data_IF_967241523316
#
_entry.id   IF_967241523316
#
_cell.length_a   1.000
_cell.length_b   1.000
_cell.length_c   1.000
_cell.angle_alpha   90.00
_cell.angle_beta   90.00
_cell.angle_gamma   90.00
#
_symmetry.space_group_name_H-M   'P 1'
#
loop_
_entity.id
_entity.type
_entity.pdbx_description
1 polymer ?
#
# COMPACT_ATOMS: atom_id res chain seq x y z
N UNK A 1 -18.56 -22.27 9.54
CA UNK A 1 -18.83 -21.09 10.59
C UNK A 1 -17.79 -22.12 11.88
N UNK A 2 -17.96 -20.88 12.45
CA UNK A 2 -16.27 -20.86 13.94
C UNK A 2 -17.07 -20.89 15.29
N UNK A 3 -18.10 -20.19 15.39
CA UNK A 3 -18.63 -19.90 16.77
C UNK A 3 -19.67 -18.99 16.89
N UNK A 4 -19.68 -18.34 17.87
CA UNK A 4 -20.38 -17.12 18.52
C UNK A 4 -18.94 -15.88 19.23
N UNK A 5 -18.95 -14.87 18.99
CA UNK A 5 -18.52 -13.94 19.63
C UNK A 5 -19.06 -13.51 21.04
N UNK A 6 -18.25 -14.16 22.13
CA UNK A 6 -18.57 -13.74 23.71
C UNK A 6 -18.67 -12.35 23.89
N UNK A 7 -18.22 -11.27 23.16
CA UNK A 7 -18.15 -10.10 23.33
C UNK A 7 -19.35 -9.48 23.01
N UNK A 8 -19.68 -10.16 21.67
CA UNK A 8 -20.78 -9.41 20.90
C UNK A 8 -22.19 -10.12 20.96
N UNK A 9 -21.97 -11.26 21.24
CA UNK A 9 -22.70 -12.72 20.42
C UNK A 9 -23.41 -13.17 19.38
N UNK A 10 -22.17 -12.18 18.72
CA UNK A 10 -22.95 -12.48 17.39
C UNK A 10 -22.10 -13.48 16.48
N UNK A 11 -22.47 -14.19 15.37
CA UNK A 11 -22.08 -15.41 14.69
C UNK A 11 -20.95 -15.24 14.21
N UNK A 12 -19.92 -16.34 14.10
CA UNK A 12 -18.65 -15.90 13.45
C UNK A 12 -18.31 -16.85 12.43
N UNK A 13 -18.02 -16.55 11.25
CA UNK A 13 -17.56 -16.98 10.01
C UNK A 13 -16.79 -16.63 9.37
N UNK A 14 -15.76 -17.58 8.50
CA UNK A 14 -14.72 -17.49 7.50
C UNK A 14 -15.87 -17.96 6.35
N UNK A 15 -15.17 -16.65 5.12
CA UNK A 15 -15.93 -16.95 3.75
C UNK A 15 -14.58 -16.61 3.31
N UNK A 16 -14.76 -16.93 1.55
CA UNK A 16 -13.84 -15.95 0.93
C UNK A 16 -14.46 -15.37 0.02
N UNK A 17 -14.13 -14.21 0.44
CA UNK A 17 -14.12 -12.93 -0.54
C UNK A 17 -13.19 -12.23 -1.65
N UNK A 18 -13.70 -11.01 -2.44
CA UNK A 18 -13.31 -10.55 -3.47
C UNK A 18 -11.62 -10.53 -3.26
N UNK A 19 -11.18 -10.74 -2.29
CA UNK A 19 -9.51 -10.24 -2.00
C UNK A 19 -8.99 -11.06 -0.66
N UNK A 20 -9.96 -12.60 -1.04
CA UNK A 20 -9.27 -13.67 0.00
C UNK A 20 -9.69 -13.91 1.07
N UNK A 21 -9.57 -15.34 1.83
CA UNK A 21 -10.16 -15.43 2.89
C UNK A 21 -10.59 -14.32 3.80
N UNK A 22 -11.63 -14.21 4.35
CA UNK A 22 -11.80 -13.52 5.53
C UNK A 22 -13.11 -14.02 6.52
N UNK A 23 -12.19 -13.37 8.15
CA UNK A 23 -13.46 -13.95 9.05
C UNK A 23 -14.64 -12.50 9.13
N UNK A 24 -15.83 -13.05 9.17
CA UNK A 24 -16.96 -11.90 9.41
C UNK A 24 -17.93 -12.64 10.48
N UNK A 25 -17.69 -11.37 10.95
CA UNK A 25 -18.54 -11.61 12.87
C UNK A 25 -19.85 -10.60 12.80
N UNK A 26 -21.10 -11.29 13.23
CA UNK A 26 -22.53 -10.82 12.32
C UNK A 26 -23.23 -10.93 11.27
N UNK A 27 -24.59 -11.14 10.95
CA UNK A 27 -24.51 -11.29 9.82
C UNK A 27 -25.38 -10.05 8.83
N UNK A 28 -25.32 -10.42 7.51
CA UNK A 28 -25.74 -9.52 6.88
C UNK A 28 -27.40 -8.63 7.16
N UNK A 29 -27.92 -9.64 7.80
CA UNK A 29 -29.70 -9.38 7.73
C UNK A 29 -29.47 -8.54 9.28
N UNK A 30 -28.85 -8.48 10.01
CA UNK A 30 -28.81 -7.80 11.72
C UNK A 30 -29.09 -7.13 11.62
N UNK A 31 -29.13 -5.86 12.83
CA UNK A 31 -29.06 -4.68 13.25
C UNK A 31 -27.80 -3.90 13.35
N UNK A 32 -26.76 -5.04 13.50
CA UNK A 32 -25.32 -4.57 13.55
C UNK A 32 -24.32 -4.83 11.77
N UNK A 33 -23.44 -3.71 11.81
CA UNK A 33 -23.23 -3.64 10.64
C UNK A 33 -21.84 -4.69 10.57
N UNK A 34 -22.11 -5.91 10.22
CA UNK A 34 -21.47 -6.97 9.58
C UNK A 34 -19.60 -6.49 9.41
N UNK A 35 -18.87 -6.74 10.59
CA UNK A 35 -17.00 -6.50 10.81
C UNK A 35 -16.51 -7.54 9.93
N UNK A 36 -15.41 -7.02 9.28
CA UNK A 36 -14.90 -8.05 8.43
C UNK A 36 -13.36 -7.75 8.69
N UNK A 37 -12.53 -9.30 9.08
CA UNK A 37 -11.13 -9.06 8.83
C UNK A 37 -10.46 -9.71 7.85
N UNK A 38 -9.75 -9.94 7.55
CA UNK A 38 -8.92 -10.65 6.65
C UNK A 38 -7.67 -11.44 6.94
N UNK A 39 -8.17 -12.89 6.69
CA UNK A 39 -7.09 -13.58 7.14
C UNK A 39 -5.84 -13.86 7.25
N UNK A 40 -4.31 -14.18 7.67
CA UNK A 40 -3.16 -13.89 7.76
C UNK A 40 -2.89 -15.06 6.25
N UNK A 41 -1.88 -15.16 5.45
CA UNK A 41 -1.24 -15.06 4.77
C UNK A 41 -0.79 -17.18 5.24
N UNK A 42 -0.46 -17.35 6.25
CA UNK A 42 -0.45 -18.38 7.19
C UNK A 42 -1.71 -18.86 7.58
N UNK A 43 -2.29 -18.61 7.67
CA UNK A 43 -3.84 -19.17 8.59
C UNK A 43 -4.66 -19.57 7.12
N UNK A 44 -5.08 -21.08 7.66
CA UNK A 44 -6.25 -21.32 6.40
C UNK A 44 -7.55 -21.24 6.81
N UNK A 45 -8.12 -20.88 5.66
CA UNK A 45 -10.10 -21.07 6.20
C UNK A 45 -10.70 -22.27 7.08
N UNK A 46 -9.59 -23.77 6.69
CA UNK A 46 -10.08 -24.87 7.56
C UNK A 46 -9.52 -24.91 8.91
N UNK A 47 -8.73 -23.97 9.17
CA UNK A 47 -7.36 -24.74 10.47
C UNK A 47 -7.70 -23.58 11.67
N UNK A 48 -8.19 -22.47 11.04
CA UNK A 48 -8.61 -20.97 11.74
C UNK A 48 -9.54 -21.51 13.02
N UNK A 49 -8.94 -21.47 14.17
CA UNK A 49 -9.89 -21.07 15.35
C UNK A 49 -10.68 -20.08 15.62
N UNK A 50 -11.52 -20.11 16.49
CA UNK A 50 -12.38 -19.20 17.25
C UNK A 50 -12.01 -17.92 17.68
N UNK A 51 -10.73 -18.31 18.95
CA UNK A 51 -9.78 -17.52 19.43
C UNK A 51 -8.81 -16.73 18.73
N UNK A 52 -7.87 -17.38 17.39
CA UNK A 52 -7.77 -17.11 16.37
C UNK A 52 -8.29 -15.75 15.51
N UNK A 53 -9.70 -15.99 15.13
CA UNK A 53 -10.25 -15.21 14.25
C UNK A 53 -10.37 -14.27 15.07
N UNK A 54 -10.87 -13.95 16.58
CA UNK A 54 -11.50 -12.87 17.38
C UNK A 54 -10.28 -12.25 17.47
N UNK A 55 -9.35 -12.49 17.05
CA UNK A 55 -8.02 -11.42 17.68
C UNK A 55 -7.58 -10.95 16.69
N UNK A 56 -8.24 -11.10 15.01
CA UNK A 56 -8.38 -10.57 13.71
C UNK A 56 -8.78 -8.89 13.73
N UNK A 57 -9.61 -9.20 15.00
CA UNK A 57 -10.86 -8.10 14.90
C UNK A 57 -9.37 -7.06 16.18
N UNK A 58 -9.23 -7.55 16.71
CA UNK A 58 -8.23 -6.13 17.16
C UNK A 58 -7.46 -5.47 17.07
N UNK A 59 -7.05 -5.44 15.56
CA UNK A 59 -6.98 -4.37 14.46
C UNK A 59 -8.18 -3.63 13.56
N UNK A 60 -8.14 -2.34 13.35
CA UNK A 60 -6.88 -1.35 13.66
C UNK A 60 -6.29 -0.99 14.93
N UNK A 61 -5.46 -1.19 15.47
CA UNK A 61 -4.91 -0.34 16.78
C UNK A 61 -4.41 1.06 15.96
N UNK A 62 -4.45 1.65 16.89
CA UNK A 62 -4.05 2.95 17.06
C UNK A 62 -2.59 2.95 18.30
N UNK A 63 -1.63 3.30 17.46
CA UNK A 63 -0.35 3.50 17.71
C UNK A 63 0.08 4.34 18.88
N UNK A 64 -0.75 5.73 18.70
CA UNK A 64 -0.44 7.07 18.91
C UNK A 64 -0.60 8.11 17.80
N UNK A 65 -0.06 9.44 17.86
CA UNK A 65 0.20 10.43 17.19
C UNK A 65 1.37 10.60 16.69
N UNK A 66 1.86 11.18 15.72
CA UNK A 66 3.06 11.67 15.42
C UNK A 66 2.61 12.80 13.96
N UNK A 67 3.01 14.06 14.19
CA UNK A 67 3.30 15.22 13.44
C UNK A 67 1.50 15.54 13.47
N UNK A 68 0.80 15.56 14.44
CA UNK A 68 -0.34 15.87 14.74
C UNK A 68 -1.45 14.89 13.56
N UNK A 69 -0.97 13.50 13.56
CA UNK A 69 -1.99 13.10 13.03
C UNK A 69 -1.91 11.62 13.72
N UNK A 70 -2.89 10.66 13.55
CA UNK A 70 -2.75 9.48 14.24
C UNK A 70 -2.45 8.44 13.51
N UNK A 71 -1.56 7.49 14.06
CA UNK A 71 -0.88 6.28 13.47
C UNK A 71 -1.45 5.35 14.03
N UNK A 72 -2.10 4.48 13.26
CA UNK A 72 -2.73 3.17 13.23
C UNK A 72 -2.17 1.71 12.43
N UNK A 73 -2.18 0.86 13.04
CA UNK A 73 -1.64 -0.15 12.27
C UNK A 73 -2.98 -0.89 12.11
N UNK A 74 -3.24 -1.85 11.03
CA UNK A 74 -4.02 -2.62 10.17
C UNK A 74 -3.68 -3.64 9.72
N UNK A 75 -4.44 -4.31 9.22
CA UNK A 75 -4.12 -4.99 7.77
C UNK A 75 -4.81 -5.32 6.98
N UNK A 76 -4.64 -5.19 5.59
CA UNK A 76 -5.12 -4.90 4.28
C UNK A 76 -5.00 -5.83 3.40
N UNK A 77 -5.26 -5.59 2.06
CA UNK A 77 -5.75 -6.07 1.27
C UNK A 77 -3.62 -6.88 0.80
N UNK A 78 -2.84 -6.05 0.72
CA UNK A 78 -1.53 -6.42 0.52
C UNK A 78 -0.88 -6.74 1.97
N UNK A 79 -1.36 -6.99 2.75
CA UNK A 79 -0.51 -7.18 3.82
C UNK A 79 -1.05 -6.52 4.89
N UNK A 80 -0.17 -6.50 6.18
CA UNK A 80 -0.06 -5.59 7.58
C UNK A 80 0.78 -3.98 6.97
N UNK A 81 -0.13 -2.77 7.10
CA UNK A 81 0.41 -1.75 6.88
C UNK A 81 0.24 -0.44 8.52
N UNK A 82 1.02 0.34 8.36
CA UNK A 82 0.78 1.57 8.98
C UNK A 82 0.16 2.42 8.14
N UNK A 83 -0.93 3.16 8.98
CA UNK A 83 -1.86 4.52 8.22
C UNK A 83 -1.05 5.74 8.90
N UNK A 84 -0.77 6.53 8.52
CA UNK A 84 -0.18 8.14 8.97
C UNK A 84 -0.58 8.90 7.73
N UNK A 85 -1.09 9.96 7.82
CA UNK A 85 -1.28 11.65 7.27
C UNK A 85 -1.85 10.94 5.57
N UNK A 86 -2.90 9.78 5.46
CA UNK A 86 -3.02 9.60 4.09
C UNK A 86 -2.25 8.66 3.68
N UNK A 87 -0.69 8.38 4.21
CA UNK A 87 -0.31 7.57 3.39
C UNK A 87 -0.02 6.17 4.35
N UNK A 88 0.22 5.37 3.57
CA UNK A 88 -0.06 3.60 4.02
C UNK A 88 1.72 3.81 3.74
N UNK A 89 2.38 2.47 4.66
CA UNK A 89 3.18 2.20 4.98
C UNK A 89 3.19 1.04 5.65
N UNK A 90 3.65 -0.23 4.43
CA UNK A 90 3.72 -1.69 4.68
C UNK A 90 4.72 -2.14 5.77
N UNK A 91 4.24 -2.73 6.43
CA UNK A 91 4.75 -3.70 7.55
C UNK A 91 5.83 -4.56 7.13
N UNK A 92 7.09 -4.62 7.29
CA UNK A 92 7.89 -6.17 7.52
C UNK A 92 7.25 -7.63 7.43
N UNK A 93 7.38 -8.73 6.96
CA UNK A 93 7.18 -9.91 7.73
C UNK A 93 7.19 -9.73 8.78
N UNK A 94 8.84 -9.25 9.38
CA UNK A 94 9.74 -9.48 10.35
C UNK A 94 9.02 -8.69 11.73
N UNK A 95 7.89 -7.82 11.41
CA UNK A 95 7.50 -7.30 12.32
C UNK A 95 6.12 -7.39 12.52
N UNK A 96 5.57 -7.83 13.71
CA UNK A 96 4.10 -7.80 13.97
C UNK A 96 3.32 -6.96 13.80
N UNK A 97 1.90 -6.62 13.29
CA UNK A 97 0.91 -5.55 13.69
C UNK A 97 0.23 -5.11 14.49
N UNK A 98 0.55 -6.17 15.66
CA UNK A 98 0.11 -6.57 16.91
C UNK A 98 1.11 -6.03 17.74
N UNK A 99 2.07 -6.23 17.66
CA UNK A 99 3.25 -6.02 18.62
C UNK A 99 4.04 -4.48 18.23
N UNK A 100 4.39 -4.10 16.95
CA UNK A 100 4.68 -2.94 16.40
C UNK A 100 4.55 -1.70 17.43
N UNK A 101 5.33 -1.05 17.68
CA UNK A 101 5.53 0.15 18.53
C UNK A 101 5.26 1.56 17.94
N UNK A 102 4.46 2.10 18.75
CA UNK A 102 5.17 3.94 17.65
C UNK A 102 6.28 4.43 17.13
N UNK A 103 7.38 3.91 17.95
CA UNK A 103 8.58 4.53 17.41
C UNK A 103 9.16 3.57 16.16
N UNK A 104 8.76 2.19 16.29
CA UNK A 104 9.27 1.18 14.82
C UNK A 104 8.22 1.91 13.80
N UNK A 105 6.72 2.31 14.04
CA UNK A 105 6.06 2.68 13.02
C UNK A 105 6.65 4.30 12.30
N UNK A 106 7.37 5.39 13.16
CA UNK A 106 7.64 6.40 12.78
C UNK A 106 9.03 6.00 12.00
N UNK A 107 9.98 5.09 12.48
CA UNK A 107 10.89 4.82 11.96
C UNK A 107 10.95 4.08 10.19
N UNK A 108 9.32 3.32 10.32
CA UNK A 108 9.44 2.87 8.73
C UNK A 108 8.83 3.87 7.98
N UNK A 109 7.69 5.14 8.78
CA UNK A 109 7.42 6.01 8.15
C UNK A 109 8.58 7.17 7.00
N UNK A 110 9.25 7.58 8.17
CA UNK A 110 10.62 8.18 7.58
C UNK A 110 11.48 7.83 6.84
N UNK A 111 11.79 6.49 6.91
CA UNK A 111 12.46 5.01 5.60
C UNK A 111 11.84 5.43 4.76
N UNK A 112 10.42 5.36 4.80
CA UNK A 112 9.50 5.60 3.28
C UNK A 112 9.64 6.58 2.38
N UNK A 113 8.95 8.17 3.57
CA UNK A 113 9.31 9.31 3.06
C UNK A 113 10.73 9.09 2.36
N UNK A 114 12.04 8.95 3.41
CA UNK A 114 13.37 8.97 2.62
C UNK A 114 13.74 8.49 1.13
N UNK A 115 12.79 6.94 0.77
CA UNK A 115 13.24 5.86 -0.01
C UNK A 115 12.08 6.84 -1.19
N UNK A 116 11.47 7.50 -0.83
CA UNK A 116 10.59 8.30 -1.89
C UNK A 116 11.09 9.28 -2.24
N UNK A 117 11.55 10.11 -1.22
CA UNK A 117 12.18 11.20 -1.55
C UNK A 117 14.41 11.21 -2.76
N UNK A 118 14.32 9.96 -1.91
CA UNK A 118 15.89 9.41 -3.02
C UNK A 118 15.50 9.03 -4.52
N UNK A 119 14.12 8.61 -4.76
CA UNK A 119 13.60 8.54 -6.08
C UNK A 119 13.73 9.49 -6.84
N UNK A 120 13.33 10.55 -6.18
CA UNK A 120 13.02 12.03 -6.74
C UNK A 120 14.54 12.79 -6.83
N UNK A 121 15.04 12.73 -8.27
CA UNK A 121 16.64 13.28 -8.43
C UNK A 121 15.97 14.65 -8.09
N UNK A 122 15.46 15.18 -9.23
CA UNK A 122 15.15 16.79 -9.62
C UNK A 122 13.46 17.17 -9.70
N UNK A 123 13.12 18.15 -9.07
CA UNK A 123 12.26 18.70 -9.36
C UNK A 123 12.01 19.91 -9.93
N UNK A 124 11.70 20.29 -10.54
CA UNK A 124 11.42 22.26 -11.63
C UNK A 124 10.49 22.93 -10.87
N UNK A 125 10.58 23.87 -10.31
CA UNK A 125 9.60 25.03 -9.51
C UNK A 125 8.84 25.61 -10.89
N UNK A 126 9.56 25.42 -11.70
CA UNK A 126 8.52 26.51 -13.04
C UNK A 126 7.85 25.48 -13.56
N UNK A 127 7.75 24.08 -13.64
CA UNK A 127 6.87 23.24 -14.04
C UNK A 127 7.10 22.09 -13.15
N UNK A 128 6.05 21.97 -12.35
CA UNK A 128 5.78 21.00 -11.32
C UNK A 128 5.55 19.46 -11.99
N UNK A 129 5.10 19.27 -12.92
CA UNK A 129 4.46 18.16 -13.89
C UNK A 129 5.85 17.77 -14.27
N UNK A 130 6.90 18.18 -14.73
CA UNK A 130 8.39 17.83 -14.80
C UNK A 130 9.16 17.57 -13.70
N UNK A 131 9.51 16.27 -13.71
CA UNK A 131 10.27 15.56 -12.34
C UNK A 131 11.67 14.98 -13.45
N UNK A 132 12.50 14.77 -12.73
CA UNK A 132 13.40 13.94 -13.60
C UNK A 132 13.80 12.44 -12.11
N UNK A 133 13.57 11.34 -12.18
CA UNK A 133 12.67 10.38 -11.01
C UNK A 133 13.90 9.16 -11.23
N UNK A 134 14.32 8.03 -10.39
CA UNK A 134 15.21 6.86 -10.29
C UNK A 134 13.99 6.00 -10.21
N UNK A 135 13.96 5.10 -11.51
CA UNK A 135 12.98 4.21 -11.48
C UNK A 135 14.33 2.68 -11.36
N UNK A 136 13.31 1.64 -11.15
CA UNK A 136 13.55 0.41 -11.36
C UNK A 136 14.72 -0.37 -12.48
N UNK A 137 14.77 0.87 -13.49
CA UNK A 137 15.08 0.61 -14.58
C UNK A 137 16.11 2.02 -15.57
N UNK A 138 16.72 2.37 -14.42
CA UNK A 138 17.21 3.61 -14.24
C UNK A 138 16.31 5.02 -13.93
N UNK A 139 17.26 5.96 -14.24
CA UNK A 139 16.78 7.58 -14.20
C UNK A 139 15.58 7.72 -15.74
N UNK A 140 14.56 8.43 -14.95
CA UNK A 140 13.77 8.74 -16.56
C UNK A 140 13.27 10.19 -15.75
N UNK A 141 12.84 11.30 -17.14
CA UNK A 141 12.09 12.18 -16.91
C UNK A 141 10.36 11.85 -17.22
N UNK A 142 9.88 11.96 -15.92
CA UNK A 142 8.06 11.94 -15.82
C UNK A 142 7.55 13.26 -16.39
N UNK A 143 6.64 13.36 -17.32
CA UNK A 143 6.38 14.71 -17.81
C UNK A 143 4.47 14.81 -18.05
N UNK A 144 3.67 15.39 -17.82
CA UNK A 144 2.22 14.92 -17.38
C UNK A 144 1.62 13.73 -18.27
N UNK A 145 2.26 12.99 -16.83
CA UNK A 145 1.63 11.56 -16.88
C UNK A 145 2.33 10.48 -17.62
N UNK A 146 3.37 11.37 -18.22
CA UNK A 146 4.01 10.18 -19.92
C UNK A 146 5.81 10.46 -18.88
N UNK A 147 6.62 8.93 -19.21
CA UNK A 147 7.78 8.44 -18.81
C UNK A 147 8.71 8.56 -19.79
N UNK A 148 9.53 9.33 -20.06
CA UNK A 148 10.91 9.75 -20.76
C UNK A 148 12.23 9.27 -21.14
N UNK A 149 12.86 7.85 -21.79
CA UNK A 149 13.83 7.90 -20.98
C UNK A 149 15.05 8.24 -21.06
N UNK A 150 15.77 8.82 -20.37
CA UNK A 150 17.14 9.57 -20.58
C UNK A 150 18.52 8.82 -21.52
N UNK A 151 18.52 9.04 -22.36
CA UNK A 151 19.76 7.98 -22.85
C UNK A 151 20.91 7.79 -22.12
N UNK A 152 21.36 6.58 -21.74
CA UNK A 152 22.59 6.35 -21.42
C UNK A 152 24.02 7.06 -21.20
N UNK A 153 23.55 7.69 -22.34
CA UNK A 153 24.74 8.78 -22.91
C UNK A 153 25.58 9.97 -22.12
N UNK A 154 24.27 10.19 -21.15
CA UNK A 154 24.58 11.50 -20.13
C UNK A 154 24.52 11.08 -18.70
N UNK A 155 25.68 11.20 -18.28
CA UNK A 155 26.37 10.43 -17.31
C UNK A 155 25.72 11.09 -15.97
N UNK A 156 24.93 12.44 -16.20
CA UNK A 156 24.36 13.21 -15.27
C UNK A 156 23.42 13.73 -15.14
N UNK A 157 22.89 12.66 -15.21
CA UNK A 157 21.09 13.13 -15.15
C UNK A 157 20.36 14.42 -14.14
N UNK A 158 21.45 14.50 -13.01
CA UNK A 158 20.57 15.15 -12.01
C UNK A 158 21.11 16.68 -12.34
N UNK A 159 22.21 17.30 -13.21
CA UNK A 159 22.31 18.12 -13.44
C UNK A 159 21.61 18.73 -15.18
N UNK A 160 20.83 18.04 -15.77
CA UNK A 160 19.86 18.34 -16.70
C UNK A 160 19.21 19.50 -16.37
N UNK A 161 18.93 20.68 -17.56
CA UNK A 161 18.29 21.87 -17.15
C UNK A 161 17.02 21.33 -17.69
N UNK A 162 16.42 22.27 -17.50
CA UNK A 162 14.57 22.42 -17.91
C UNK A 162 14.65 22.19 -19.46
N UNK A 163 15.27 22.60 -20.03
CA UNK A 163 15.62 22.91 -21.43
C UNK A 163 15.79 21.90 -22.26
N UNK A 164 16.64 21.36 -22.03
CA UNK A 164 17.82 19.89 -21.92
C UNK A 164 16.72 18.58 -21.47
N UNK A 165 15.76 18.91 -20.23
CA UNK A 165 14.89 17.51 -20.41
C UNK A 165 13.66 18.12 -21.75
N UNK A 166 13.00 19.05 -21.50
CA UNK A 166 12.45 19.62 -22.80
C UNK A 166 12.51 18.76 -24.24
N UNK A 167 14.22 18.98 -24.63
CA UNK A 167 14.47 18.51 -26.01
C UNK A 167 14.50 17.18 -26.24
N UNK A 168 14.58 16.49 -24.77
CA UNK A 168 14.26 15.14 -24.88
C UNK A 168 13.10 14.68 -24.93
N UNK A 169 12.19 15.64 -24.62
CA UNK A 169 10.74 15.10 -24.57
C UNK A 169 10.43 15.59 -26.19
N UNK A 170 10.79 16.52 -26.60
CA UNK A 170 10.82 16.87 -27.86
C UNK A 170 11.04 15.75 -28.59
N UNK A 171 12.08 15.18 -28.86
CA UNK A 171 13.24 14.27 -29.62
C UNK A 171 12.26 13.18 -29.42
N UNK A 172 11.35 12.64 -28.31
CA UNK A 172 11.08 11.36 -28.03
C UNK A 172 9.47 11.43 -28.48
N UNK A 173 9.14 10.71 -29.09
CA UNK A 173 7.57 9.98 -29.04
C UNK A 173 6.86 9.83 -28.24
N UNK A 174 5.93 10.40 -27.74
CA UNK A 174 5.23 10.39 -26.75
C UNK A 174 5.15 8.69 -26.11
N UNK A 175 5.36 8.47 -25.03
CA UNK A 175 5.67 6.65 -25.02
C UNK A 175 4.00 6.63 -24.77
N UNK A 176 3.71 5.52 -25.16
CA UNK A 176 2.14 5.01 -25.62
C UNK A 176 2.12 4.27 -24.35
N UNK A 177 1.00 4.99 -23.30
CA UNK A 177 0.37 5.17 -21.92
C UNK A 177 0.38 3.47 -22.09
N UNK A 178 1.09 2.76 -21.22
CA UNK A 178 0.30 1.33 -20.58
C UNK A 178 -1.12 0.76 -20.58
N UNK A 179 -1.97 0.97 -21.72
CA UNK A 179 -3.37 1.11 -21.24
C UNK A 179 -3.37 -0.18 -19.78
N UNK A 180 -4.14 -0.17 -18.78
CA UNK A 180 -4.42 -0.69 -18.10
C UNK A 180 -4.75 -2.64 -18.31
N UNK A 181 -3.90 -2.96 -18.37
CA UNK A 181 -4.47 -4.19 -18.90
C UNK A 181 -4.75 -5.41 -17.68
N UNK A 182 -6.12 -5.23 -17.63
CA UNK A 182 -6.82 -5.49 -16.80
C UNK A 182 -7.02 -7.34 -17.08
N UNK A 183 -6.27 -7.58 -16.77
CA UNK A 183 -6.72 -9.72 -17.39
C UNK A 183 -6.98 -9.92 -15.78
N UNK A 184 -8.59 -9.59 -16.01
CA UNK A 184 -9.33 -10.58 -14.83
C UNK A 184 -9.08 -11.65 -15.49
N UNK A 185 -8.48 -12.75 -14.48
CA UNK A 185 -8.09 -14.19 -15.03
C UNK A 185 -9.25 -14.69 -13.84
N UNK A 186 -10.53 -14.95 -14.98
CA UNK A 186 -11.65 -15.80 -14.19
C UNK A 186 -11.21 -17.08 -13.67
N UNK A 187 -10.99 -17.71 -12.63
CA UNK A 187 -11.07 -19.47 -12.52
C UNK A 187 -12.22 -19.34 -12.37
N UNK A 188 -12.78 -20.56 -13.38
CA UNK A 188 -13.73 -21.39 -13.81
C UNK A 188 -14.51 -22.20 -11.96
N UNK A 189 -15.65 -22.00 -12.09
CA UNK A 189 -16.08 -22.94 -10.73
C UNK A 189 -16.11 -24.34 -11.26
#
# INVERSE_FOLDING_TARGET
>A
MLGTDPATGEPVSVKIGRYGPVVQIGNAQGEAKPRFASLRKEQSVFDITLDEALKLFDLPRELGSFEDKPVKAAIGRFGPYISHASKFVSIPKELSPTSITLDEAIGLIKAKRDADAKKIIKTFDEEPDLQILNGRYGIYIAYKKANYKIPKTIENPAELTLEQAREIIASQPAPKSKAKGRAIRQKKS
#
